data_IF_087381738863
#
_entry.id   IF_087381738863
#
_cell.length_a   1.000
_cell.length_b   1.000
_cell.length_c   1.000
_cell.angle_alpha   90.00
_cell.angle_beta   90.00
_cell.angle_gamma   90.00
#
_symmetry.space_group_name_H-M   'P 1'
#
loop_
_entity.id
_entity.type
_entity.pdbx_description
1 polymer ?
#
# COMPACT_ATOMS: atom_id res chain seq x y z
N UNK A 1 4.29 -0.99 25.23
CA UNK A 1 3.50 0.38 24.79
C UNK A 1 3.22 -0.13 23.00
N UNK A 2 1.46 -0.21 22.71
CA UNK A 2 1.32 -0.79 21.74
C UNK A 2 1.14 0.65 21.01
N UNK A 3 2.01 0.92 20.11
CA UNK A 3 2.08 2.45 19.16
C UNK A 3 0.74 1.86 18.39
N UNK A 4 -0.25 2.87 18.70
CA UNK A 4 -1.23 2.75 17.21
C UNK A 4 -0.46 3.23 15.77
N UNK A 5 0.08 2.89 15.45
CA UNK A 5 0.23 3.34 13.69
C UNK A 5 -0.67 3.31 12.98
N UNK A 6 -1.43 4.61 12.99
CA UNK A 6 -2.44 5.12 12.10
C UNK A 6 -2.36 4.08 10.30
N UNK A 7 -3.36 4.36 9.92
CA UNK A 7 -3.37 3.90 8.16
C UNK A 7 -2.85 4.45 7.57
N UNK A 8 -3.14 5.97 7.63
CA UNK A 8 -1.92 6.78 6.71
C UNK A 8 -0.67 6.97 7.35
N UNK A 9 -0.31 6.91 8.75
CA UNK A 9 1.53 6.23 9.03
C UNK A 9 2.29 5.08 8.43
N UNK A 10 1.39 4.03 8.14
CA UNK A 10 1.85 2.96 7.63
C UNK A 10 1.98 2.95 6.12
N UNK A 11 0.78 3.46 5.26
CA UNK A 11 0.88 4.19 4.07
C UNK A 11 2.14 4.73 3.91
N UNK A 12 2.63 5.74 4.55
CA UNK A 12 3.74 6.40 4.17
C UNK A 12 4.79 5.76 4.92
N UNK A 13 5.26 5.06 5.23
CA UNK A 13 5.89 4.42 5.43
C UNK A 13 6.79 2.98 4.50
N UNK A 14 5.22 2.27 3.76
CA UNK A 14 5.28 1.28 2.77
C UNK A 14 6.07 1.96 1.83
N UNK A 15 5.64 3.32 1.69
CA UNK A 15 5.60 4.32 0.09
C UNK A 15 7.42 4.40 0.49
N UNK A 16 7.64 4.62 1.26
CA UNK A 16 9.20 5.46 1.47
C UNK A 16 9.88 4.11 0.99
N UNK A 17 9.74 2.96 1.59
CA UNK A 17 10.40 1.54 0.80
C UNK A 17 10.12 1.13 -0.99
N UNK A 18 8.99 1.26 -1.22
CA UNK A 18 8.86 0.78 -2.39
C UNK A 18 8.99 1.82 -3.09
N UNK A 19 9.11 3.10 -2.75
CA UNK A 19 9.95 4.10 -3.95
C UNK A 19 11.21 3.73 -4.73
N UNK A 20 11.35 2.92 -3.50
CA UNK A 20 13.23 2.72 -4.28
C UNK A 20 13.09 1.80 -5.61
N UNK A 21 11.58 0.80 -5.69
CA UNK A 21 11.79 -0.07 -6.75
C UNK A 21 10.23 1.03 -7.91
N UNK A 22 10.48 1.90 -7.58
CA UNK A 22 9.30 3.00 -8.67
C UNK A 22 8.04 2.36 -8.28
N UNK A 23 7.50 1.64 -7.24
CA UNK A 23 6.07 1.67 -6.77
C UNK A 23 5.84 2.42 -5.97
N UNK A 24 4.41 2.09 -5.73
CA UNK A 24 3.25 3.08 -4.51
C UNK A 24 2.34 2.48 -4.13
N UNK A 25 1.89 2.57 -2.78
CA UNK A 25 0.53 2.00 -2.26
C UNK A 25 -0.32 3.19 -2.92
N UNK A 26 -1.35 3.09 -3.26
CA UNK A 26 -2.46 3.64 -3.20
C UNK A 26 -3.68 3.59 -2.84
N UNK A 27 -5.14 4.22 -2.33
CA UNK A 27 -5.74 4.17 -1.81
C UNK A 27 -6.48 4.00 -2.85
N UNK A 28 -7.79 3.34 -2.99
CA UNK A 28 -9.15 2.90 -4.02
C UNK A 28 -9.86 4.22 -3.44
N UNK A 29 -10.59 5.07 -4.98
CA UNK A 29 -11.76 5.75 -4.43
C UNK A 29 -12.82 4.89 -4.26
N UNK A 30 -13.85 5.19 -3.47
CA UNK A 30 -15.19 4.38 -3.74
C UNK A 30 -15.84 4.57 -4.68
N UNK A 31 -16.31 3.71 -5.30
CA UNK A 31 -16.55 3.36 -6.91
C UNK A 31 -16.41 1.85 -7.73
N UNK A 32 -16.77 2.18 -8.97
CA UNK A 32 -16.59 0.73 -9.76
C UNK A 32 -15.68 -0.12 -9.82
N UNK A 33 -13.64 0.55 -9.49
CA UNK A 33 -13.03 -0.07 -9.15
C UNK A 33 -12.77 -0.73 -7.34
N UNK A 34 -13.49 -0.22 -6.82
CA UNK A 34 -13.41 -1.03 -5.19
C UNK A 34 -13.34 -2.14 -5.14
N UNK A 35 -14.34 -2.67 -6.33
CA UNK A 35 -14.41 -4.46 -6.10
C UNK A 35 -13.33 -5.31 -6.47
N UNK A 36 -12.49 -4.43 -7.36
CA UNK A 36 -11.43 -4.85 -8.34
C UNK A 36 -9.89 -4.76 -7.56
N UNK A 37 -9.48 -3.40 -7.08
CA UNK A 37 -8.88 -2.89 -6.33
C UNK A 37 -8.64 -3.06 -5.15
N UNK A 38 -9.94 -3.34 -4.39
CA UNK A 38 -9.91 -3.67 -2.84
C UNK A 38 -9.74 -1.90 -2.52
N UNK A 39 -8.99 -2.23 -1.08
CA UNK A 39 -9.25 -0.63 -0.21
C UNK A 39 -7.97 -0.07 -0.94
N UNK A 40 -6.68 -1.31 -1.03
CA UNK A 40 -5.61 -0.35 -1.42
C UNK A 40 -4.51 -1.59 -2.18
N UNK A 41 -3.69 -1.08 -3.54
CA UNK A 41 -3.71 -1.39 -4.68
C UNK A 41 -2.26 -0.95 -4.51
N UNK A 42 -1.26 -1.55 -5.41
CA UNK A 42 0.05 -0.92 -5.16
C UNK A 42 0.18 -0.64 -7.30
N UNK A 43 0.86 0.52 -8.00
CA UNK A 43 1.05 0.75 -9.25
C UNK A 43 2.75 0.84 -9.27
N UNK A 44 3.36 0.65 -10.02
CA UNK A 44 4.38 1.05 -10.81
C UNK A 44 3.95 2.21 -11.08
N UNK A 45 4.87 3.04 -10.78
CA UNK A 45 4.65 4.55 -11.50
C UNK A 45 5.23 5.26 -12.53
N UNK A 46 6.34 4.23 -12.93
CA UNK A 46 6.89 4.28 -14.10
C UNK A 46 6.58 4.15 -15.28
N UNK A 47 6.04 2.36 -15.59
CA UNK A 47 5.24 1.52 -16.58
C UNK A 47 3.74 2.24 -16.16
N UNK A 48 3.48 3.15 -15.35
CA UNK A 48 1.53 3.50 -15.15
C UNK A 48 0.91 2.00 -14.70
N UNK A 49 1.04 0.83 -14.60
CA UNK A 49 0.36 -0.40 -14.18
C UNK A 49 0.26 -0.97 -12.59
N UNK A 50 -0.95 -1.43 -12.90
CA UNK A 50 -1.09 -1.92 -11.46
C UNK A 50 -0.35 -3.03 -11.51
N UNK A 51 0.33 -3.87 -10.02
CA UNK A 51 1.02 -4.54 -9.81
C UNK A 51 0.14 -5.14 -8.74
N UNK A 52 -0.26 -4.86 -8.03
CA UNK A 52 -0.82 -5.72 -6.87
C UNK A 52 -2.14 -5.47 -6.56
N UNK A 53 -3.57 -5.77 -6.18
CA UNK A 53 -4.93 -5.35 -5.41
C UNK A 53 -4.78 -6.15 -4.74
N UNK A 54 -5.87 -5.43 -4.05
CA UNK A 54 -6.45 -5.66 -2.35
C UNK A 54 -5.10 -5.91 -1.47
N UNK A 55 -4.40 -5.28 -1.22
CA UNK A 55 -3.27 -4.99 -0.83
C UNK A 55 -4.21 -4.72 1.22
N UNK A 56 -3.18 -5.44 1.67
CA UNK A 56 -3.78 -5.53 3.27
C UNK A 56 -2.61 -4.58 3.53
N UNK A 57 -2.45 -3.93 4.23
CA UNK A 57 -1.79 -2.68 4.97
C UNK A 57 -0.71 -3.12 6.14
N UNK A 58 -1.47 -4.27 6.41
CA UNK A 58 -0.53 -4.38 8.05
C UNK A 58 0.17 -6.13 7.50
N UNK A 59 -0.45 -6.66 6.58
CA UNK A 59 0.58 -7.37 6.20
C UNK A 59 1.61 -7.25 5.15
N UNK A 60 1.77 -6.39 4.04
CA UNK A 60 2.70 -5.65 3.75
C UNK A 60 3.63 -5.02 4.23
N UNK A 61 2.89 -3.94 5.70
CA UNK A 61 3.78 -3.79 6.58
C UNK A 61 4.64 -4.84 7.10
N UNK A 62 4.46 -5.79 7.43
CA UNK A 62 5.16 -7.12 8.14
C UNK A 62 6.06 -7.20 7.20
N UNK A 63 5.57 -7.99 5.73
CA UNK A 63 6.56 -8.37 4.82
C UNK A 63 7.82 -7.47 4.77
N UNK A 64 7.12 -6.16 4.50
CA UNK A 64 8.53 -5.21 4.52
C UNK A 64 9.08 -4.76 5.76
N UNK A 65 9.02 -5.02 6.56
CA UNK A 65 9.67 -5.12 7.85
C UNK A 65 9.29 -3.44 8.52
N UNK A 66 8.48 -3.25 8.14
CA UNK A 66 7.84 -1.99 8.99
C UNK A 66 7.20 -1.78 9.93
N UNK A 67 6.35 -3.23 10.56
CA UNK A 67 6.20 -3.32 11.96
C UNK A 67 6.25 -4.89 11.87
N UNK A 68 6.86 -5.29 13.47
CA UNK A 68 7.06 -6.62 14.13
C UNK A 68 5.70 -6.92 14.87
#
# INVERSE_FOLDING_TARGET
>A
MATHISKGALVQRINGLLAQKHEMVRKTKQGKWHNDLGDYYIIDFDHNVVIEKHVDLVKKAKELGVIN
#
